data_IF_461812803811
#
_entry.id   IF_461812803811
#
_cell.length_a   1.000
_cell.length_b   1.000
_cell.length_c   1.000
_cell.angle_alpha   90.00
_cell.angle_beta   90.00
_cell.angle_gamma   90.00
#
_symmetry.space_group_name_H-M   'P 1'
#
loop_
_entity.id
_entity.type
_entity.pdbx_description
1 polymer ?
#
# COMPACT_ATOMS: atom_id res chain seq x y z
N UNK A 1 -41.19 -37.80 -59.92
CA UNK A 1 -40.26 -38.17 -59.01
C UNK A 1 -39.24 -36.68 -58.48
N UNK A 2 -39.81 -35.54 -58.20
CA UNK A 2 -38.99 -34.69 -57.79
C UNK A 2 -38.52 -34.36 -56.30
N UNK A 3 -37.44 -34.51 -56.07
CA UNK A 3 -36.51 -34.28 -54.90
C UNK A 3 -36.50 -33.05 -54.01
N UNK A 4 -36.92 -32.78 -53.50
CA UNK A 4 -36.76 -31.49 -52.70
C UNK A 4 -35.79 -30.89 -51.48
N UNK A 5 -34.61 -30.07 -52.17
CA UNK A 5 -33.64 -30.17 -51.20
C UNK A 5 -34.13 -29.14 -49.92
N UNK A 6 -33.72 -29.74 -48.94
CA UNK A 6 -34.14 -28.83 -47.71
C UNK A 6 -32.63 -28.05 -47.42
N UNK A 7 -32.26 -26.41 -48.04
CA UNK A 7 -31.19 -26.38 -47.14
C UNK A 7 -31.75 -25.60 -45.57
N UNK A 8 -30.90 -26.09 -44.86
CA UNK A 8 -30.47 -25.93 -43.58
C UNK A 8 -29.85 -24.62 -43.04
N UNK A 9 -30.21 -23.39 -43.06
CA UNK A 9 -29.45 -22.22 -42.79
C UNK A 9 -28.82 -22.22 -41.36
N UNK A 10 -27.68 -22.46 -41.18
CA UNK A 10 -26.87 -22.56 -39.53
C UNK A 10 -26.95 -20.73 -39.11
N UNK A 11 -27.31 -20.05 -38.34
CA UNK A 11 -27.23 -19.17 -37.97
C UNK A 11 -26.33 -19.17 -36.71
N UNK A 12 -25.18 -18.61 -37.50
CA UNK A 12 -23.80 -18.60 -36.33
C UNK A 12 -23.82 -17.35 -35.60
N UNK A 13 -24.73 -18.05 -34.19
CA UNK A 13 -24.47 -16.63 -32.84
C UNK A 13 -23.27 -16.43 -32.46
N UNK A 14 -22.49 -15.17 -33.12
CA UNK A 14 -21.05 -14.96 -32.79
C UNK A 14 -21.76 -14.50 -31.28
N UNK A 15 -21.09 -14.96 -29.85
CA UNK A 15 -20.94 -14.71 -28.88
C UNK A 15 -19.68 -13.17 -28.86
N UNK A 16 -20.19 -12.38 -28.28
CA UNK A 16 -19.10 -11.28 -28.12
C UNK A 16 -18.16 -11.67 -26.51
N UNK A 17 -17.36 -12.77 -26.60
CA UNK A 17 -16.76 -12.96 -25.78
C UNK A 17 -15.80 -11.52 -24.60
N UNK A 18 -16.35 -10.80 -23.67
CA UNK A 18 -15.57 -9.44 -23.37
C UNK A 18 -13.94 -9.92 -23.37
N UNK A 19 -13.41 -10.17 -24.08
CA UNK A 19 -12.03 -10.23 -23.40
C UNK A 19 -11.74 -8.83 -22.43
N UNK A 20 -11.09 -9.73 -21.39
CA UNK A 20 -10.92 -9.15 -20.45
C UNK A 20 -9.00 -8.79 -20.64
N UNK A 21 -8.53 -7.38 -20.63
CA UNK A 21 -7.09 -7.05 -21.16
C UNK A 21 -6.12 -7.73 -20.39
N UNK A 22 -5.77 -8.65 -20.62
CA UNK A 22 -4.40 -9.76 -20.51
C UNK A 22 -3.46 -8.44 -20.29
N UNK A 23 -3.13 -8.48 -18.72
CA UNK A 23 -2.45 -7.12 -18.17
C UNK A 23 -0.74 -7.62 -18.64
N UNK A 24 -0.06 -7.23 -19.47
CA UNK A 24 1.19 -7.61 -19.36
C UNK A 24 1.84 -7.37 -18.43
N UNK A 25 2.06 -9.05 -17.94
CA UNK A 25 2.65 -9.16 -16.66
C UNK A 25 4.30 -9.30 -16.70
N UNK A 26 5.15 -7.74 -16.65
CA UNK A 26 6.37 -8.04 -15.97
C UNK A 26 6.72 -9.29 -15.13
N UNK A 27 7.90 -9.69 -14.72
CA UNK A 27 8.15 -10.87 -13.98
C UNK A 27 7.26 -10.89 -12.37
N UNK A 28 6.36 -10.94 -12.27
CA UNK A 28 5.71 -11.06 -10.69
C UNK A 28 6.24 -12.08 -10.21
N UNK A 29 6.54 -11.23 -8.55
CA UNK A 29 6.96 -13.01 -7.47
C UNK A 29 5.83 -13.53 -7.25
N UNK A 30 6.05 -15.20 -7.18
CA UNK A 30 5.04 -15.93 -6.98
C UNK A 30 4.89 -15.73 -5.54
N UNK A 31 3.44 -15.09 -5.05
CA UNK A 31 3.31 -14.98 -3.67
C UNK A 31 1.90 -15.51 -3.53
N UNK A 32 1.60 -14.43 -2.74
CA UNK A 32 -0.05 -15.13 -2.03
C UNK A 32 -0.47 -16.52 -0.90
N UNK A 33 0.46 -16.64 -0.51
CA UNK A 33 0.55 -17.56 0.68
C UNK A 33 1.74 -17.46 1.56
N UNK A 34 1.57 -17.57 3.04
CA UNK A 34 2.70 -17.65 4.21
C UNK A 34 4.16 -18.69 3.55
N UNK A 35 3.70 -19.79 2.83
CA UNK A 35 4.90 -20.46 2.09
C UNK A 35 5.52 -19.74 1.24
N UNK A 36 4.90 -19.12 0.31
CA UNK A 36 5.43 -18.48 -0.95
C UNK A 36 6.66 -16.61 -0.28
N UNK A 37 5.50 -16.32 0.59
CA UNK A 37 6.05 -15.21 0.80
C UNK A 37 7.22 -15.13 1.76
N UNK A 38 7.34 -16.34 2.38
CA UNK A 38 8.61 -16.48 3.52
C UNK A 38 9.75 -17.14 2.85
N UNK A 39 9.45 -17.45 1.91
CA UNK A 39 10.32 -18.26 0.37
C UNK A 39 11.03 -17.10 -0.40
N UNK A 40 10.45 -16.01 -0.25
CA UNK A 40 10.91 -14.77 -1.16
C UNK A 40 12.24 -13.96 -1.06
N UNK A 41 12.92 -13.73 -1.82
CA UNK A 41 13.92 -12.85 -1.26
C UNK A 41 14.12 -11.75 -0.70
N UNK A 42 13.00 -10.90 -1.17
CA UNK A 42 12.25 -9.51 -1.04
C UNK A 42 12.98 -9.23 -2.32
N UNK A 43 13.75 -9.14 -3.64
CA UNK A 43 14.06 -8.56 -5.06
C UNK A 43 13.12 -9.34 -5.79
N UNK A 44 12.25 -8.37 -6.32
CA UNK A 44 11.98 -8.87 -7.87
C UNK A 44 12.60 -9.85 -8.98
N UNK A 45 12.51 -10.40 -10.09
CA UNK A 45 13.25 -11.07 -10.69
C UNK A 45 13.72 -10.10 -11.47
N UNK A 46 15.12 -10.05 -11.69
CA UNK A 46 15.54 -8.83 -12.78
C UNK A 46 15.86 -7.51 -12.04
N UNK A 47 15.27 -7.26 -11.00
CA UNK A 47 15.95 -5.95 -10.49
C UNK A 47 17.42 -5.98 -9.78
N UNK A 48 18.14 -4.89 -9.62
CA UNK A 48 17.03 -3.61 -10.13
C UNK A 48 17.84 -3.02 -11.42
N UNK A 49 18.29 -3.86 -12.40
CA UNK A 49 18.74 -3.83 -13.71
C UNK A 49 17.76 -3.39 -14.17
N UNK A 50 16.35 -4.34 -14.51
CA UNK A 50 15.25 -4.01 -14.65
C UNK A 50 14.24 -2.96 -13.41
N UNK A 51 14.10 -1.99 -13.38
CA UNK A 51 13.54 -0.59 -12.30
C UNK A 51 11.97 -1.25 -12.37
N UNK A 52 11.73 -1.32 -13.60
CA UNK A 52 9.70 -1.97 -13.60
C UNK A 52 9.81 -3.08 -13.29
N UNK A 53 10.79 -4.02 -12.79
CA UNK A 53 10.68 -5.46 -12.27
C UNK A 53 9.79 -5.61 -10.90
N UNK A 54 8.73 -6.72 -11.22
CA UNK A 54 7.80 -6.40 -10.18
C UNK A 54 6.47 -5.70 -9.91
N UNK A 55 7.03 -4.71 -10.90
CA UNK A 55 5.61 -3.75 -11.42
C UNK A 55 4.30 -4.11 -12.06
N UNK A 56 2.84 -4.09 -11.85
CA UNK A 56 2.10 -4.23 -12.62
C UNK A 56 1.60 -3.02 -13.59
N UNK A 57 1.29 -3.08 -14.39
CA UNK A 57 0.51 -1.99 -15.32
C UNK A 57 -1.06 -1.80 -14.92
N UNK A 58 -1.77 -1.12 -14.68
CA UNK A 58 -2.33 -0.57 -14.92
C UNK A 58 -3.43 0.05 -15.73
N UNK A 59 -4.58 -0.50 -16.22
CA UNK A 59 -5.24 0.40 -17.06
C UNK A 59 -5.69 1.65 -16.70
N UNK A 60 -6.01 2.47 -17.50
CA UNK A 60 -6.95 3.60 -17.45
C UNK A 60 -8.23 3.07 -17.21
N UNK A 61 -8.89 4.34 -16.01
CA UNK A 61 -9.93 3.70 -15.43
C UNK A 61 -10.71 4.94 -14.81
N UNK A 62 -11.91 4.85 -14.05
CA UNK A 62 -12.51 5.63 -13.41
C UNK A 62 -12.99 5.13 -11.58
N UNK A 63 -12.91 6.17 -10.71
CA UNK A 63 -13.56 5.20 -9.26
C UNK A 63 -14.25 6.47 -8.51
N UNK A 64 -15.02 6.77 -8.13
CA UNK A 64 -15.52 7.22 -6.61
C UNK A 64 -14.27 7.70 -5.79
N UNK A 65 -13.40 8.61 -5.62
CA UNK A 65 -12.62 8.91 -4.30
C UNK A 65 -13.33 8.32 -3.02
N UNK A 66 -12.67 7.79 -2.17
CA UNK A 66 -13.63 7.51 -0.87
C UNK A 66 -14.47 6.70 -0.82
N UNK A 67 -14.92 6.86 0.48
CA UNK A 67 -16.13 5.73 0.91
C UNK A 67 -17.39 6.48 1.92
N UNK A 68 -18.61 6.19 1.76
CA UNK A 68 -19.66 6.54 2.39
C UNK A 68 -19.66 6.14 4.08
N UNK A 69 -19.42 4.73 3.91
CA UNK A 69 -19.34 3.83 5.28
C UNK A 69 -18.28 4.21 6.00
N UNK A 70 -16.95 4.93 5.53
CA UNK A 70 -15.43 5.09 6.83
C UNK A 70 -15.79 6.35 7.36
N UNK A 71 -14.53 7.01 7.99
CA UNK A 71 -14.39 8.07 8.65
C UNK A 71 -14.89 9.00 7.96
N UNK A 72 -15.16 10.58 8.56
CA UNK A 72 -15.23 11.37 8.07
C UNK A 72 -14.18 11.71 6.72
N UNK A 73 -13.28 12.25 7.24
CA UNK A 73 -12.03 12.30 6.63
C UNK A 73 -11.72 11.37 4.93
N UNK A 74 -12.45 9.99 4.87
CA UNK A 74 -12.47 8.80 4.31
C UNK A 74 -14.16 9.27 3.34
N UNK A 75 -14.47 10.34 3.49
CA UNK A 75 -15.63 10.77 3.33
C UNK A 75 -15.69 10.78 1.06
N UNK A 76 -15.98 10.95 0.52
CA UNK A 76 -16.25 11.53 -1.43
C UNK A 76 -16.38 12.82 -1.29
N UNK A 77 -15.79 13.46 -1.49
CA UNK A 77 -16.23 14.78 -1.83
C UNK A 77 -17.53 15.17 -2.73
N UNK A 78 -17.66 14.11 -3.59
CA UNK A 78 -19.19 13.82 -4.67
C UNK A 78 -19.16 12.73 -4.67
N UNK A 79 -20.35 12.12 -5.25
CA UNK A 79 -20.57 10.51 -5.92
C UNK A 79 -19.59 10.48 -7.58
N UNK A 80 -18.80 11.19 -7.85
CA UNK A 80 -18.76 11.46 -9.47
C UNK A 80 -17.39 10.58 -9.59
N UNK A 81 -17.28 9.87 -10.86
CA UNK A 81 -16.29 9.45 -10.51
C UNK A 81 -14.94 10.06 -11.42
N UNK A 82 -13.94 10.08 -10.85
CA UNK A 82 -12.46 10.71 -11.16
C UNK A 82 -11.92 9.20 -12.09
N UNK A 83 -11.32 10.25 -13.09
CA UNK A 83 -10.55 9.47 -13.85
C UNK A 83 -9.64 9.31 -13.43
N UNK A 84 -8.65 8.04 -13.95
CA UNK A 84 -7.00 7.81 -13.19
C UNK A 84 -6.27 7.31 -14.93
N UNK A 85 -5.34 7.93 -15.60
CA UNK A 85 -5.16 7.43 -16.54
C UNK A 85 -4.26 6.56 -16.02
N UNK A 86 -3.97 5.04 -16.92
CA UNK A 86 -2.72 4.23 -17.31
C UNK A 86 -1.05 4.26 -16.30
N UNK A 87 -1.23 3.38 -15.48
CA UNK A 87 0.37 3.50 -14.37
C UNK A 87 0.94 2.50 -14.41
N UNK A 88 2.10 1.75 -14.52
CA UNK A 88 2.71 0.88 -13.70
C UNK A 88 2.86 1.10 -12.31
N UNK A 89 2.22 0.45 -11.29
CA UNK A 89 2.36 0.51 -9.38
C UNK A 89 3.42 -1.00 -8.73
N UNK A 90 4.32 -1.00 -8.13
CA UNK A 90 5.18 -1.68 -7.28
C UNK A 90 3.79 -3.17 -6.97
N UNK A 91 4.05 -4.02 -7.56
CA UNK A 91 2.80 -5.05 -6.77
C UNK A 91 3.12 -5.61 -5.40
N UNK A 92 3.76 -5.37 -4.55
CA UNK A 92 3.81 -5.02 -3.18
C UNK A 92 4.32 -3.89 -2.42
N UNK A 93 4.19 -3.60 -1.30
CA UNK A 93 5.31 -2.51 -0.68
C UNK A 93 6.29 -2.72 -1.14
N UNK A 94 7.34 -1.16 -1.23
CA UNK A 94 9.07 -1.87 -0.97
C UNK A 94 9.88 -2.42 0.20
N UNK A 95 10.39 -3.44 -0.52
CA UNK A 95 11.02 -4.61 1.01
C UNK A 95 12.58 -3.79 1.15
N UNK A 96 12.69 -4.61 2.61
CA UNK A 96 13.97 -3.84 3.27
C UNK A 96 15.16 -4.20 2.09
N UNK A 97 15.19 -5.43 1.18
CA UNK A 97 15.89 -5.91 0.44
C UNK A 97 16.12 -4.77 -0.86
N UNK A 98 14.93 -4.29 -1.45
CA UNK A 98 15.24 -3.47 -2.28
C UNK A 98 15.41 -1.50 -1.76
N UNK A 99 15.10 -1.55 -0.43
CA UNK A 99 15.48 -0.35 0.13
C UNK A 99 17.27 -0.12 0.14
N UNK A 100 17.99 -1.63 0.86
CA UNK A 100 19.01 -1.64 1.18
C UNK A 100 19.66 -1.37 -0.15
N UNK A 101 19.55 -1.82 -1.21
CA UNK A 101 20.07 -1.62 -2.52
C UNK A 101 20.16 -0.54 -3.16
N UNK A 102 19.10 0.28 -2.97
CA UNK A 102 19.22 2.26 -2.67
C UNK A 102 19.71 2.43 -1.72
N UNK A 103 19.93 2.47 -0.79
CA UNK A 103 20.80 3.09 0.31
C UNK A 103 22.49 2.73 -0.09
N UNK A 104 22.63 1.51 -0.02
CA UNK A 104 23.87 0.66 -0.83
C UNK A 104 24.84 1.93 -2.26
N UNK A 105 23.63 1.87 -2.94
CA UNK A 105 24.44 2.31 -4.37
C UNK A 105 24.54 4.30 -4.01
N UNK A 106 23.47 5.15 -3.53
CA UNK A 106 23.60 6.47 -3.23
C UNK A 106 24.39 6.99 -1.52
N UNK A 107 24.80 5.43 -0.86
CA UNK A 107 25.17 6.17 0.58
C UNK A 107 24.32 7.43 1.11
N UNK A 108 22.65 6.60 0.76
CA UNK A 108 21.43 7.41 1.57
C UNK A 108 21.68 7.24 2.75
N UNK A 109 21.50 8.03 3.86
CA UNK A 109 21.69 8.73 5.21
C UNK A 109 19.68 8.72 5.28
N UNK A 110 18.99 8.17 5.92
CA UNK A 110 17.73 8.12 6.19
C UNK A 110 17.25 9.27 7.47
N UNK A 111 16.47 10.25 7.50
CA UNK A 111 15.92 10.99 8.08
C UNK A 111 15.99 10.68 9.47
N UNK A 112 15.56 9.23 10.03
CA UNK A 112 15.52 8.72 11.41
C UNK A 112 17.35 8.66 11.68
N UNK A 113 17.73 8.15 11.40
CA UNK A 113 19.20 7.87 11.28
C UNK A 113 20.03 9.11 11.69
N UNK A 114 19.65 10.89 10.86
CA UNK A 114 20.27 11.70 11.12
C UNK A 114 19.13 12.54 12.31
N UNK A 115 18.22 12.22 12.29
CA UNK A 115 17.64 12.33 14.29
C UNK A 115 18.06 11.77 15.01
N UNK A 116 19.00 10.47 15.01
CA UNK A 116 18.89 9.63 15.81
C UNK A 116 18.15 8.78 16.39
N UNK A 117 16.80 8.67 15.89
CA UNK A 117 16.12 7.70 16.04
C UNK A 117 14.41 8.14 15.34
N UNK A 118 13.65 7.39 15.51
CA UNK A 118 12.38 7.23 15.08
C UNK A 118 10.78 6.83 16.26
N UNK A 119 10.21 6.61 15.68
CA UNK A 119 8.93 6.96 16.95
C UNK A 119 8.68 5.02 16.20
N UNK A 120 8.30 4.76 17.44
CA UNK A 120 8.11 3.39 17.92
C UNK A 120 6.91 2.77 18.35
N UNK A 121 5.76 2.21 17.98
CA UNK A 121 5.06 1.15 18.85
C UNK A 121 5.74 0.44 19.80
N UNK A 122 5.17 0.75 21.14
CA UNK A 122 5.87 -0.28 22.15
C UNK A 122 4.49 -0.83 23.02
N UNK A 123 3.93 -2.08 22.94
CA UNK A 123 2.68 -2.70 23.34
C UNK A 123 3.27 -2.73 24.96
N UNK A 124 1.97 -1.82 25.33
CA UNK A 124 1.78 -1.61 26.92
C UNK A 124 1.70 -3.00 27.77
N UNK A 125 2.39 -3.14 29.15
CA UNK A 125 2.25 -4.27 29.65
C UNK A 125 0.76 -3.76 30.53
N UNK A 126 0.17 -2.53 30.91
CA UNK A 126 -0.69 -1.81 32.19
C UNK A 126 -1.22 -0.79 31.33
N UNK A 127 -2.36 -0.65 31.66
CA UNK A 127 -3.84 0.70 31.38
C UNK A 127 -2.54 2.21 30.57
N UNK A 128 -2.70 2.71 29.73
CA UNK A 128 -1.77 3.90 29.60
C UNK A 128 -3.07 4.63 28.53
N UNK A 129 -2.74 5.99 28.98
CA UNK A 129 -3.40 6.75 28.38
C UNK A 129 -3.11 6.95 26.55
N UNK A 130 -4.01 7.20 25.69
CA UNK A 130 -3.90 7.01 24.53
C UNK A 130 -2.57 7.91 23.89
N UNK A 131 -2.13 7.12 22.83
CA UNK A 131 -0.87 7.85 22.28
C UNK A 131 0.36 7.57 23.17
N UNK A 132 0.24 7.27 24.32
CA UNK A 132 1.55 7.01 25.05
C UNK A 132 2.40 5.45 24.85
N UNK A 133 1.52 4.49 24.59
CA UNK A 133 2.59 3.65 22.93
C UNK A 133 3.19 3.83 21.97
N UNK A 134 2.77 5.45 21.66
CA UNK A 134 3.94 5.79 20.92
C UNK A 134 5.72 5.73 21.81
N UNK A 135 6.40 5.38 21.30
CA UNK A 135 7.92 6.10 22.08
C UNK A 135 9.31 6.24 21.09
N UNK A 136 9.19 7.60 21.44
CA UNK A 136 10.91 7.55 20.59
C UNK A 136 12.05 6.92 20.83
N UNK A 137 12.22 5.87 20.01
CA UNK A 137 13.50 4.48 20.06
C UNK A 137 14.45 5.51 19.49
N UNK A 138 15.95 5.55 20.65
CA UNK A 138 16.74 6.18 20.29
C UNK A 138 17.38 4.89 19.28
N UNK A 139 18.14 5.44 18.45
CA UNK A 139 18.88 4.60 17.03
C UNK A 139 17.92 3.98 16.02
N UNK A 140 16.45 3.77 16.45
CA UNK A 140 15.41 3.26 16.08
C UNK A 140 15.57 4.07 14.22
N UNK A 141 15.54 2.66 13.43
CA UNK A 141 15.37 3.50 11.75
C UNK A 141 15.09 2.15 10.80
N UNK A 142 15.28 2.27 9.92
CA UNK A 142 14.60 1.06 9.07
C UNK A 142 15.86 -0.15 9.28
N UNK A 143 17.05 0.08 9.33
CA UNK A 143 17.61 -1.41 10.09
C UNK A 143 17.50 -2.02 11.10
N UNK A 144 17.04 -1.27 12.48
CA UNK A 144 16.78 -1.06 13.71
C UNK A 144 15.70 -0.89 13.83
N UNK A 145 14.30 -1.09 13.40
CA UNK A 145 12.96 -0.72 14.02
C UNK A 145 12.16 -1.15 15.28
N UNK A 146 13.52 -1.92 15.47
CA UNK A 146 12.73 -2.26 17.53
C UNK A 146 13.92 -1.43 18.04
N UNK A 147 14.86 -0.48 17.60
CA UNK A 147 15.74 0.40 18.16
C UNK A 147 17.01 -0.59 17.99
N UNK A 148 17.97 0.22 18.51
CA UNK A 148 19.70 -0.29 18.80
C UNK A 148 19.82 -1.45 19.52
N UNK A 149 19.05 -1.35 20.59
CA UNK A 149 19.16 -2.89 21.56
C UNK A 149 18.46 -3.77 21.61
N UNK A 150 17.39 -4.52 20.15
CA UNK A 150 17.04 -5.40 20.13
C UNK A 150 17.60 -6.20 18.86
N UNK A 151 18.18 -7.17 19.12
CA UNK A 151 18.70 -8.37 18.64
C UNK A 151 17.86 -8.40 17.55
N UNK A 152 16.82 -8.52 16.99
CA UNK A 152 15.99 -8.70 15.79
C UNK A 152 16.64 -7.66 14.27
N UNK A 153 16.57 -8.73 13.76
CA UNK A 153 17.05 -7.70 12.08
C UNK A 153 15.54 -7.88 11.52
N UNK A 154 15.31 -7.10 10.82
CA UNK A 154 14.26 -7.07 9.43
C UNK A 154 14.70 -7.90 8.41
N UNK A 155 13.23 -8.79 8.12
CA UNK A 155 13.37 -10.20 7.22
C UNK A 155 13.95 -9.16 5.94
N UNK A 156 14.82 -9.08 4.37
CA UNK A 156 14.79 -9.10 3.57
C UNK A 156 13.53 -9.08 2.50
N UNK A 157 12.48 -9.78 3.24
CA UNK A 157 11.51 -9.56 2.41
C UNK A 157 10.17 -9.05 3.20
N UNK A 158 10.28 -8.85 3.90
CA UNK A 158 9.50 -7.37 4.81
C UNK A 158 9.38 -5.99 4.43
N UNK A 159 8.45 -5.15 4.26
CA UNK A 159 8.22 -4.01 4.35
C UNK A 159 9.11 -3.13 4.40
N UNK A 160 10.14 -2.58 3.80
CA UNK A 160 10.61 -1.52 4.49
C UNK A 160 9.94 -0.12 5.63
N UNK A 161 10.20 -0.10 6.58
CA UNK A 161 9.39 1.27 7.49
C UNK A 161 10.82 1.88 8.25
N UNK A 162 10.09 2.27 9.45
CA UNK A 162 10.79 3.72 9.74
C UNK A 162 11.75 4.31 8.72
N UNK A 163 10.60 4.89 7.76
CA UNK A 163 10.85 5.84 6.84
C UNK A 163 9.82 6.73 6.29
N UNK A 164 10.90 7.92 6.32
CA UNK A 164 9.81 9.51 6.18
C UNK A 164 9.15 9.52 5.11
N UNK A 165 8.46 10.40 4.54
CA UNK A 165 8.12 10.74 3.17
C UNK A 165 9.43 11.07 2.32
N UNK A 166 10.67 12.22 2.37
CA UNK A 166 11.70 12.59 2.32
C UNK A 166 12.48 11.40 1.83
N UNK A 167 12.66 10.07 2.60
CA UNK A 167 13.25 8.89 2.13
C UNK A 167 12.35 8.20 1.24
N UNK A 168 11.17 8.03 1.15
CA UNK A 168 10.44 7.36 0.06
C UNK A 168 10.83 8.11 -1.22
N UNK A 169 10.94 9.10 -1.02
CA UNK A 169 10.48 9.97 -2.75
C UNK A 169 12.08 10.01 -2.60
N UNK A 170 13.03 9.79 -2.57
CA UNK A 170 14.40 9.52 -2.85
C UNK A 170 14.44 8.60 -3.11
N UNK A 171 14.26 7.53 -2.60
CA UNK A 171 14.15 5.58 -3.43
C UNK A 171 13.31 5.70 -4.78
N UNK A 172 11.87 6.27 -4.75
CA UNK A 172 11.64 6.60 -5.66
C UNK A 172 12.39 7.14 -6.97
N UNK A 173 12.44 8.13 -6.64
CA UNK A 173 13.21 9.08 -7.53
C UNK A 173 14.81 8.55 -8.26
N UNK A 174 15.73 7.78 -7.01
CA UNK A 174 16.45 6.84 -7.58
C UNK A 174 16.34 5.66 -8.85
N UNK A 175 14.79 5.26 -8.84
CA UNK A 175 14.51 4.67 -9.50
C UNK A 175 13.87 5.43 -11.28
N UNK A 176 13.91 6.46 -11.00
CA UNK A 176 13.35 7.36 -12.16
C UNK A 176 11.72 6.75 -11.98
N UNK A 177 10.91 6.86 -10.52
CA UNK A 177 9.92 6.05 -10.12
C UNK A 177 9.20 7.70 -9.52
N UNK A 178 7.93 7.44 -8.96
CA UNK A 178 7.31 8.38 -8.10
C UNK A 178 7.04 7.78 -7.26
N UNK A 179 5.86 8.17 -6.06
CA UNK A 179 5.15 7.70 -4.75
C UNK A 179 3.41 8.25 -5.72
N UNK A 180 2.94 7.59 -5.63
CA UNK A 180 1.13 7.53 -6.01
C UNK A 180 0.64 8.26 -5.13
N UNK A 181 -0.15 9.12 -6.10
CA UNK A 181 -1.04 9.79 -5.49
C UNK A 181 -2.39 8.80 -4.79
N UNK A 182 -3.15 10.19 -3.91
CA UNK A 182 -3.80 9.13 -3.53
C UNK A 182 -5.10 8.38 -4.09
N UNK A 183 -5.53 9.06 -5.12
CA UNK A 183 -6.01 8.30 -6.34
C UNK A 183 -5.33 7.60 -7.15
N UNK A 184 -4.71 7.52 -7.52
CA UNK A 184 -3.88 6.58 -7.78
C UNK A 184 -3.79 4.99 -6.94
N UNK A 185 -3.58 4.83 -5.66
CA UNK A 185 -3.11 4.43 -4.77
C UNK A 185 -4.53 3.78 -4.37
N UNK A 186 -5.99 4.81 -4.00
CA UNK A 186 -6.90 3.91 -4.04
C UNK A 186 -7.92 3.63 -5.22
N UNK A 187 -7.47 4.02 -6.53
CA UNK A 187 -7.94 3.28 -7.82
C UNK A 187 -7.24 1.50 -7.75
N UNK A 188 -6.17 1.39 -7.30
CA UNK A 188 -4.93 0.31 -6.94
C UNK A 188 -5.90 -0.90 -6.12
N UNK A 189 -5.97 -0.05 -5.43
CA UNK A 189 -6.29 -0.74 -3.91
C UNK A 189 -7.79 -1.28 -4.06
N UNK A 190 -8.79 -0.45 -4.85
CA UNK A 190 -10.76 -1.42 -4.80
C UNK A 190 -10.54 -1.89 -6.21
N UNK A 191 -9.15 -2.12 -7.28
CA UNK A 191 -8.89 -3.34 -8.31
C UNK A 191 -10.30 -2.69 -9.61
N UNK A 192 -11.08 -3.85 -9.66
CA UNK A 192 -12.42 -3.40 -10.66
C UNK A 192 -13.33 -3.21 -10.21
N UNK A 193 -13.35 -3.10 -8.74
CA UNK A 193 -14.70 -3.02 -7.96
C UNK A 193 -14.34 -0.99 -7.54
N UNK A 194 -15.38 -0.90 -8.75
CA UNK A 194 -15.34 0.71 -8.48
C UNK A 194 -15.90 1.47 -7.24
N UNK A 195 -17.44 0.49 -6.26
CA UNK A 195 -18.12 0.97 -4.92
C UNK A 195 -17.77 -0.24 -3.93
N UNK A 196 -16.89 -1.11 -4.19
CA UNK A 196 -16.62 -1.79 -3.01
C UNK A 196 -15.54 -1.46 -2.06
N UNK A 197 -15.74 -1.09 -0.42
CA UNK A 197 -14.65 -0.80 0.11
C UNK A 197 -13.84 -2.26 0.71
N UNK A 198 -12.77 -2.29 0.35
CA UNK A 198 -11.88 -3.90 0.38
C UNK A 198 -11.86 -3.75 2.22
N UNK A 199 -12.15 -4.12 3.07
CA UNK A 199 -11.44 -4.84 4.56
C UNK A 199 -10.38 -5.62 5.07
N UNK A 200 -10.17 -6.18 5.59
CA UNK A 200 -9.21 -6.70 6.39
C UNK A 200 -9.62 -8.22 6.11
N UNK A 201 -11.18 -8.53 6.07
CA UNK A 201 -11.68 -10.31 6.22
C UNK A 201 -12.79 -10.39 5.16
N UNK A 202 -12.45 -11.04 4.07
CA UNK A 202 -13.49 -11.85 2.90
C UNK A 202 -14.45 -12.93 3.14
N UNK A 203 -15.25 -12.98 3.29
CA UNK A 203 -16.19 -14.50 2.90
C UNK A 203 -15.64 -14.86 4.67
N UNK A 204 -15.47 -14.38 5.83
CA UNK A 204 -15.06 -14.73 7.35
C UNK A 204 -13.65 -15.03 7.09
N UNK A 205 -13.16 -14.99 5.96
CA UNK A 205 -11.31 -15.14 6.06
C UNK A 205 -10.75 -13.94 6.03
N UNK A 206 -9.28 -13.95 7.02
CA UNK A 206 -8.75 -13.29 7.09
C UNK A 206 -7.79 -12.93 5.42
N UNK A 207 -8.04 -11.44 4.96
CA UNK A 207 -7.31 -11.22 3.80
C UNK A 207 -6.30 -10.63 4.10
N UNK A 208 -5.70 -9.62 5.72
CA UNK A 208 -4.48 -9.09 5.48
C UNK A 208 -3.93 -8.71 7.20
N UNK A 209 -2.80 -8.68 7.45
CA UNK A 209 -2.10 -8.28 8.59
C UNK A 209 -2.55 -7.05 9.29
N UNK A 210 -3.53 -7.53 10.20
CA UNK A 210 -4.14 -6.11 10.87
C UNK A 210 -3.90 -6.68 12.23
N UNK A 211 -4.41 -5.94 13.09
CA UNK A 211 -4.45 -6.16 14.39
C UNK A 211 -5.82 -7.24 15.02
N UNK A 212 -5.70 -8.29 15.61
CA UNK A 212 -6.90 -8.92 16.14
C UNK A 212 -6.59 -8.98 17.42
N UNK A 213 -8.27 -8.60 18.61
CA UNK A 213 -8.24 -8.08 19.84
C UNK A 213 -8.16 -7.12 20.11
N UNK A 214 -7.65 -6.89 21.53
CA UNK A 214 -8.03 -5.69 22.33
C UNK A 214 -6.60 -5.07 22.09
N UNK A 215 -6.73 -4.06 21.35
CA UNK A 215 -5.30 -2.48 20.97
C UNK A 215 -5.30 -1.84 22.28
N UNK A 216 -4.50 -1.36 22.76
CA UNK A 216 -2.61 -2.20 22.31
C UNK A 216 -2.21 -2.98 23.41
N UNK A 217 -3.10 -3.71 23.96
CA UNK A 217 -2.72 -4.72 24.75
C UNK A 217 -2.69 -6.08 24.01
N UNK A 218 -3.49 -6.85 23.59
CA UNK A 218 -3.75 -7.92 23.00
C UNK A 218 -3.67 -7.98 21.68
N UNK A 219 -2.71 -8.47 20.86
CA UNK A 219 -2.86 -9.32 19.66
C UNK A 219 -3.02 -10.74 19.62
N UNK A 220 -4.02 -11.05 18.84
CA UNK A 220 -4.61 -12.76 19.60
C UNK A 220 -3.38 -13.12 17.96
N UNK A 221 -3.11 -12.42 16.52
CA UNK A 221 -2.16 -13.05 15.91
C UNK A 221 -3.39 -13.87 15.09
N UNK A 222 -4.14 -14.16 14.67
CA UNK A 222 -4.97 -14.58 14.11
C UNK A 222 -4.68 -14.92 12.49
N UNK A 223 -4.35 -13.81 12.25
CA UNK A 223 -3.20 -13.69 10.75
C UNK A 223 -1.94 -14.28 10.86
N UNK A 224 -1.80 -14.70 12.24
CA UNK A 224 -0.14 -15.22 12.21
C UNK A 224 1.03 -14.50 12.13
N UNK A 225 0.84 -12.88 12.36
CA UNK A 225 1.77 -12.25 12.59
C UNK A 225 1.81 -11.43 13.90
N UNK A 226 2.61 -10.93 14.54
CA UNK A 226 3.04 -10.26 15.46
C UNK A 226 2.95 -8.80 15.13
N UNK A 227 3.85 -8.48 14.19
CA UNK A 227 4.31 -7.31 13.38
C UNK A 227 4.14 -7.78 12.34
N UNK A 228 5.27 -6.50 11.65
CA UNK A 228 4.80 -6.40 9.99
C UNK A 228 4.73 -8.08 9.33
N UNK A 229 4.16 -8.86 8.81
CA UNK A 229 4.02 -9.58 7.49
C UNK A 229 5.34 -9.71 6.78
N UNK A 230 5.80 -10.36 5.84
CA UNK A 230 6.49 -10.34 4.88
C UNK A 230 5.63 -9.81 3.54
N UNK A 231 5.89 -9.00 2.24
CA UNK A 231 5.19 -8.80 1.44
C UNK A 231 4.91 -9.95 1.07
N UNK A 232 3.04 -9.73 0.52
CA UNK A 232 2.59 -10.87 -0.45
C UNK A 232 2.29 -11.93 0.30
N UNK A 233 2.44 -11.98 1.84
CA UNK A 233 1.75 -12.92 2.46
C UNK A 233 -0.05 -13.79 2.13
N UNK A 234 -0.59 -12.82 1.67
CA UNK A 234 -2.12 -12.71 1.97
C UNK A 234 -2.25 -12.70 0.03
N UNK A 235 -3.30 -13.09 -0.32
CA UNK A 235 -4.23 -13.05 -1.90
C UNK A 235 -4.07 -11.32 -2.32
N UNK A 236 -3.86 -11.45 -3.88
CA UNK A 236 -3.61 -10.32 -4.52
C UNK A 236 -4.82 -9.88 -4.79
N UNK A 237 -5.02 -8.78 -5.06
CA UNK A 237 -6.54 -8.28 -5.69
C UNK A 237 -6.76 -8.68 -6.88
N UNK A 238 -7.51 -8.05 -8.06
CA UNK A 238 -7.76 -8.69 -9.01
C UNK A 238 -7.07 -7.79 -10.54
N UNK A 239 -6.39 -6.73 -9.33
CA UNK A 239 -5.20 -6.09 -10.55
C UNK A 239 -3.89 -6.71 -10.54
N UNK A 240 -3.63 -7.79 -9.54
CA UNK A 240 -2.36 -8.55 -9.48
C UNK A 240 -1.91 -7.70 -8.03
N UNK A 241 -2.05 -6.93 -7.43
CA UNK A 241 -1.32 -6.44 -6.42
C UNK A 241 -1.74 -7.14 -4.31
N UNK A 242 -0.39 -7.39 -3.93
CA UNK A 242 -0.72 -7.74 -2.72
C UNK A 242 -0.59 -6.60 -1.46
N UNK A 243 -1.57 -6.64 -0.70
CA UNK A 243 -1.00 -5.71 0.99
C UNK A 243 -1.73 -4.51 0.76
N UNK A 244 -2.26 -4.46 0.01
CA UNK A 244 -3.25 -2.78 0.00
C UNK A 244 -3.95 -2.61 1.09
N UNK A 245 -4.08 -3.62 2.11
CA UNK A 245 -4.83 -3.37 3.36
C UNK A 245 -4.05 -3.88 4.19
N UNK A 246 -3.40 -3.00 5.45
CA UNK A 246 -3.23 -3.63 6.51
C UNK A 246 -1.64 -3.59 5.87
N UNK A 247 -0.70 -4.84 7.15
CA UNK A 247 0.56 -4.64 6.98
C UNK A 247 1.56 -3.30 7.22
N UNK A 248 1.57 -2.20 6.27
CA UNK A 248 2.67 -1.30 7.12
C UNK A 248 1.42 -0.29 6.15
N UNK A 249 1.32 0.89 6.33
CA UNK A 249 0.97 2.29 6.11
C UNK A 249 1.73 2.86 4.80
N UNK A 250 1.26 3.45 3.99
CA UNK A 250 1.78 3.54 2.41
C UNK A 250 2.05 4.99 2.69
N UNK A 251 2.68 5.98 2.06
CA UNK A 251 3.17 7.13 1.79
C UNK A 251 3.17 7.54 -0.15
N UNK A 252 1.97 8.69 -0.01
CA UNK A 252 1.17 8.98 -0.80
C UNK A 252 2.38 10.68 -1.38
N UNK A 253 2.24 10.94 -2.63
CA UNK A 253 2.09 12.37 -2.78
C UNK A 253 1.11 13.41 -2.75
N UNK A 254 -0.06 12.79 -2.47
CA UNK A 254 -0.76 13.98 -1.75
C UNK A 254 -0.94 14.50 -0.48
N UNK A 255 -0.81 15.86 -0.31
CA UNK A 255 -1.28 16.25 0.91
C UNK A 255 -2.02 15.71 1.20
N UNK A 256 -2.31 15.97 3.18
CA UNK A 256 -3.10 16.04 3.79
C UNK A 256 -3.73 17.12 4.12
N UNK A 257 -5.03 17.87 4.01
CA UNK A 257 -5.56 19.04 3.90
C UNK A 257 -6.93 19.17 5.05
N UNK A 258 -7.25 17.61 6.10
CA UNK A 258 -8.77 17.22 6.39
C UNK A 258 -9.55 16.52 5.58
N UNK A 259 -10.84 16.57 5.76
CA UNK A 259 -11.79 16.16 5.04
C UNK A 259 -11.55 16.28 3.23
N UNK A 260 -11.73 15.63 2.26
CA UNK A 260 -11.47 16.35 1.21
C UNK A 260 -12.60 17.12 0.84
N UNK A 261 -11.56 18.45 -0.07
CA UNK A 261 -12.35 19.29 -0.83
C UNK A 261 -12.10 19.81 -2.12
N UNK A 262 -12.05 20.34 -2.73
CA UNK A 262 -12.14 20.60 -4.13
C UNK A 262 -10.71 21.16 -4.30
N UNK A 263 -9.80 21.11 -4.01
CA UNK A 263 -8.55 21.33 -4.11
C UNK A 263 -7.12 20.15 -4.40
N UNK A 264 -8.25 18.86 -3.86
CA UNK A 264 -8.30 17.49 -3.93
C UNK A 264 -7.31 16.71 -5.51
N UNK A 265 -6.38 16.95 -5.49
CA UNK A 265 -6.03 16.39 -7.12
C UNK A 265 -4.92 17.05 -7.80
N UNK A 266 -4.34 17.91 -7.57
CA UNK A 266 -3.23 18.81 -8.26
C UNK A 266 -2.49 19.29 -6.88
N UNK A 267 -1.23 18.88 -6.56
CA UNK A 267 -0.27 18.90 -5.90
C UNK A 267 0.46 20.21 -5.93
N UNK A 268 0.41 21.22 -6.66
CA UNK A 268 0.78 22.18 -7.61
C UNK A 268 0.11 23.42 -7.08
N UNK A 269 -1.11 22.93 -6.98
CA UNK A 269 -2.50 23.96 -6.02
C UNK A 269 -2.16 24.19 -5.18
N UNK A 270 -2.28 23.23 -4.22
CA UNK A 270 -2.19 23.20 -3.04
C UNK A 270 -0.92 23.31 -2.20
N UNK A 271 0.43 23.52 -3.26
CA UNK A 271 1.74 24.20 -2.73
C UNK A 271 1.71 25.52 -2.81
N UNK A 272 0.57 26.37 -3.63
CA UNK A 272 0.53 27.35 -3.83
C UNK A 272 -0.39 28.14 -2.93
N UNK A 273 -1.24 27.24 -2.29
CA UNK A 273 -1.89 28.22 -1.12
C UNK A 273 -1.50 27.67 0.43
N UNK A 274 -0.47 27.25 0.50
CA UNK A 274 -0.08 26.92 2.01
C UNK A 274 1.93 27.05 2.00
N UNK A 275 2.37 28.09 2.37
CA UNK A 275 3.31 28.38 2.94
C UNK A 275 4.42 27.00 3.52
N UNK A 276 4.15 26.07 4.06
CA UNK A 276 4.56 24.58 4.50
C UNK A 276 3.43 23.65 4.11
N UNK A 277 4.28 22.55 3.69
CA UNK A 277 3.19 21.10 3.63
C UNK A 277 4.09 20.16 4.25
N UNK A 278 3.16 20.34 5.77
CA UNK A 278 3.90 19.78 6.77
C UNK A 278 3.13 18.28 7.08
N UNK A 279 2.12 17.40 6.49
CA UNK A 279 1.77 16.15 6.35
C UNK A 279 1.16 15.86 4.72
N UNK A 280 1.53 14.42 4.91
CA UNK A 280 0.99 13.45 3.41
C UNK A 280 0.26 12.48 3.92
N UNK A 281 -0.78 12.39 3.16
CA UNK A 281 -1.79 11.51 2.82
C UNK A 281 -1.17 10.03 2.95
N UNK A 282 -0.99 8.95 3.73
CA UNK A 282 -1.07 7.79 4.26
C UNK A 282 -2.32 7.00 3.48
N UNK A 283 -2.33 5.66 3.31
CA UNK A 283 -3.60 5.05 2.89
C UNK A 283 -3.18 3.09 3.45
N UNK A 284 -4.05 2.62 3.21
CA UNK A 284 -4.54 1.16 3.41
C UNK A 284 -4.10 0.64 4.93
N UNK A 285 -3.99 1.57 6.02
CA UNK A 285 -3.78 0.64 7.36
C UNK A 285 -2.71 0.00 7.54
N UNK A 286 -2.55 -0.33 8.32
CA UNK A 286 -1.72 -1.37 9.03
C UNK A 286 -1.80 -2.43 10.04
N UNK A 287 -0.69 -3.13 10.11
CA UNK A 287 -0.60 -4.00 11.40
C UNK A 287 -1.15 -3.73 12.77
N UNK A 288 -1.35 -2.38 12.98
CA UNK A 288 -2.07 -1.85 14.40
C UNK A 288 -3.12 -1.58 14.12
N UNK A 289 -3.50 -1.40 13.07
CA UNK A 289 -5.33 -1.24 12.62
C UNK A 289 -5.94 -2.05 13.47
N UNK A 290 -6.86 -1.63 14.75
CA UNK A 290 -8.33 -2.54 14.81
C UNK A 290 -9.02 -2.31 15.21
N UNK A 291 -10.39 -2.93 14.99
CA UNK A 291 -11.48 -3.00 15.36
C UNK A 291 -11.99 -1.80 16.77
N UNK A 292 -11.15 -2.11 17.66
CA UNK A 292 -11.40 -1.13 18.99
C UNK A 292 -10.72 -0.17 18.88
N UNK A 293 -10.01 0.47 18.04
CA UNK A 293 -9.46 1.76 18.20
C UNK A 293 -8.76 2.05 16.32
N UNK A 294 -8.18 2.15 15.77
CA UNK A 294 -7.80 2.73 14.13
C UNK A 294 -8.56 1.64 13.27
N UNK A 295 -9.88 1.60 13.15
CA UNK A 295 -10.23 0.59 12.02
C UNK A 295 -10.31 1.47 10.30
N UNK A 296 -9.39 1.91 9.94
CA UNK A 296 -8.86 2.32 8.83
C UNK A 296 -8.02 1.36 7.85
N UNK A 297 -8.32 0.08 8.02
CA UNK A 297 -7.68 -1.35 7.15
C UNK A 297 -8.33 -1.12 5.85
N UNK A 298 -8.88 -0.13 5.02
CA UNK A 298 -9.40 -0.35 4.06
C UNK A 298 -9.47 0.35 2.63
N UNK A 299 -9.24 0.37 2.10
CA UNK A 299 -9.19 1.02 0.34
C UNK A 299 -9.23 2.53 0.38
N UNK A 300 -10.69 3.11 1.10
CA UNK A 300 -10.38 4.42 1.02
C UNK A 300 -9.82 4.92 2.04
N UNK A 301 -9.27 4.45 3.46
CA UNK A 301 -8.57 4.85 4.40
C UNK A 301 -7.44 5.98 4.16
N UNK A 302 -7.50 6.59 5.50
CA UNK A 302 -6.66 7.79 4.81
C UNK A 302 -6.27 8.49 6.23
N UNK A 303 -4.96 8.85 6.70
CA UNK A 303 -4.53 9.65 7.74
C UNK A 303 -3.18 10.40 7.70
N UNK A 304 -3.52 11.43 7.83
CA UNK A 304 -2.09 12.63 7.88
C UNK A 304 -0.98 11.49 9.07
N UNK A 305 -0.05 12.01 8.05
CA UNK A 305 0.96 11.49 8.61
C UNK A 305 2.26 12.93 8.47
N UNK A 306 3.39 13.36 9.11
CA UNK A 306 3.81 14.42 9.23
C UNK A 306 5.54 14.12 8.12
N UNK A 307 5.45 14.77 7.21
CA UNK A 307 6.80 14.53 5.84
C UNK A 307 7.81 13.77 6.33
N UNK A 308 8.05 14.59 7.75
CA UNK A 308 9.46 13.92 8.84
C UNK A 308 10.08 12.65 10.05
N UNK A 309 8.66 12.53 9.81
CA UNK A 309 8.29 11.60 10.93
C UNK A 309 8.32 10.12 10.65
N UNK A 310 9.63 9.95 10.82
CA UNK A 310 9.55 8.22 10.73
C UNK A 310 8.97 6.92 11.71
N UNK A 311 8.06 6.19 11.28
CA UNK A 311 7.28 5.40 12.23
C UNK A 311 7.32 3.49 12.00
N UNK A 312 6.87 3.10 13.15
CA UNK A 312 7.15 1.78 13.01
C UNK A 312 6.36 0.97 12.04
N UNK A 313 5.33 1.61 11.46
CA UNK A 313 3.99 1.29 10.57
C UNK A 313 3.88 1.74 9.02
N UNK A 314 4.75 2.78 9.57
CA UNK A 314 4.43 3.51 7.69
C UNK A 314 5.94 3.05 6.83
N UNK A 315 5.46 2.67 5.55
CA UNK A 315 6.38 2.40 4.43
C UNK A 315 5.89 2.53 2.80
N UNK A 316 6.05 2.05 1.84
CA UNK A 316 5.74 2.68 0.39
C UNK A 316 5.41 1.75 -0.10
N UNK A 317 4.79 2.06 -1.42
CA UNK A 317 5.21 1.79 -2.87
C UNK A 317 5.64 2.64 -3.62
N UNK A 318 5.60 2.54 -5.02
CA UNK A 318 6.25 3.51 -5.91
C UNK A 318 5.16 3.30 -7.19
N UNK A 319 4.97 4.69 -8.10
CA UNK A 319 4.41 3.83 -9.32
C UNK A 319 5.18 4.75 -10.56
N UNK A 320 5.18 4.42 -11.79
CA UNK A 320 5.41 5.45 -12.72
C UNK A 320 4.47 5.36 -13.62
N UNK A 321 4.68 6.52 -14.24
CA UNK A 321 4.04 7.07 -15.39
C UNK A 321 4.53 7.18 -16.63
N UNK A 322 3.27 7.29 -17.65
CA UNK A 322 3.86 7.32 -19.05
C UNK A 322 3.49 8.55 -19.45
#
# INVERSE_FOLDING_TARGET
>A
MKQIMMLSSFLLLGACQKTTPQLEQTTLPDLGSKAKCNSYSGLPSGWPKNKEAGMVKLPQGKIVLGTTQGYEDERPLNLQTTSVPAFLIDATEVTNAQFQEFVKQKGYVTDAEKQGGAAMFVQPEHPVEELQWWKFGKGANWKHPWGLNNPKQPAPHEPVRMVTWNDAYAYANWLGHDLPSELEWEYAAKGFQQNSDIGPTHEGHIVANFWQGEFPYKNVQEDGFKDVAPVGCFSKNPFGLYDLIGNVWEWTQTPYTGPRDHHMGDPSKYRQSHEQILQYTIKGGSYLCATNYCARYRAAARHPQELDLATSHVGFRTVKRF
#
